data_IF_917936937853
#
_entry.id   IF_917936937853
#
_cell.length_a   1.000
_cell.length_b   1.000
_cell.length_c   1.000
_cell.angle_alpha   90.00
_cell.angle_beta   90.00
_cell.angle_gamma   90.00
#
_symmetry.space_group_name_H-M   'P 1'
#
loop_
_entity.id
_entity.type
_entity.pdbx_description
1 polymer ?
#
# COMPACT_ATOMS: atom_id res chain seq x y z
N UNK A 1 13.90 1.06 22.44
CA UNK A 1 13.38 1.02 24.18
C UNK A 1 12.80 2.32 24.31
N UNK A 2 11.54 2.33 25.28
CA UNK A 2 10.60 3.12 25.68
C UNK A 2 11.35 4.48 26.52
N UNK A 3 11.47 5.61 26.20
CA UNK A 3 12.61 6.61 26.65
C UNK A 3 12.26 6.53 28.47
N UNK A 4 10.86 6.23 28.67
CA UNK A 4 10.62 6.47 30.44
C UNK A 4 10.96 5.58 30.83
N UNK A 5 11.77 4.22 30.37
CA UNK A 5 12.09 2.93 30.61
C UNK A 5 13.89 3.21 30.62
N UNK A 6 14.24 3.87 29.74
CA UNK A 6 15.64 4.40 29.39
C UNK A 6 16.14 5.43 30.76
N UNK A 7 14.83 6.48 31.16
CA UNK A 7 15.03 7.05 32.02
C UNK A 7 15.24 6.60 33.59
N UNK A 8 14.48 5.89 33.39
CA UNK A 8 14.43 4.87 35.36
C UNK A 8 15.32 4.08 35.05
N UNK A 9 16.31 3.07 33.86
CA UNK A 9 17.19 2.47 34.13
C UNK A 9 18.90 3.26 34.08
N UNK A 10 18.86 4.64 33.70
CA UNK A 10 19.37 5.57 34.36
C UNK A 10 19.64 5.82 35.12
N UNK A 11 18.63 6.27 35.71
CA UNK A 11 18.37 6.42 37.61
C UNK A 11 19.12 5.50 38.40
N UNK A 12 18.60 4.03 37.69
CA UNK A 12 18.73 3.07 39.11
C UNK A 12 20.13 2.78 38.57
N UNK A 13 21.12 2.70 37.42
CA UNK A 13 22.46 2.80 37.05
C UNK A 13 23.39 3.85 37.90
N UNK A 14 22.25 4.78 38.59
CA UNK A 14 23.56 6.06 39.80
C UNK A 14 23.15 5.50 40.56
N UNK A 15 22.75 4.65 41.20
CA UNK A 15 21.83 4.71 42.45
C UNK A 15 21.17 5.44 42.73
N UNK A 16 20.57 6.37 41.98
CA UNK A 16 19.60 7.19 42.45
C UNK A 16 17.98 6.55 42.89
N UNK A 17 17.64 7.72 43.79
CA UNK A 17 16.38 6.85 44.25
C UNK A 17 15.62 8.47 43.64
N UNK A 18 13.89 8.09 43.50
CA UNK A 18 13.47 8.99 43.10
C UNK A 18 13.30 10.10 43.45
N UNK A 19 13.51 10.46 44.74
CA UNK A 19 13.51 11.66 45.91
C UNK A 19 14.79 12.17 45.63
N UNK A 20 15.82 11.20 45.46
CA UNK A 20 17.46 11.82 45.28
C UNK A 20 17.27 12.68 43.78
N UNK A 21 16.74 11.71 42.67
CA UNK A 21 16.76 12.47 41.40
C UNK A 21 15.82 13.49 41.26
N UNK A 22 14.40 13.81 42.15
CA UNK A 22 13.67 14.86 42.02
C UNK A 22 14.34 16.14 42.73
N UNK A 23 15.17 15.82 44.16
CA UNK A 23 16.05 16.87 44.64
C UNK A 23 17.02 17.38 43.94
N UNK A 24 18.00 16.39 42.83
CA UNK A 24 19.03 16.90 42.66
C UNK A 24 18.88 17.56 40.78
N UNK A 25 17.23 17.46 40.00
CA UNK A 25 16.83 18.04 39.24
C UNK A 25 16.07 19.27 39.98
N UNK A 26 15.71 19.16 40.66
CA UNK A 26 14.80 20.78 41.49
C UNK A 26 13.20 20.78 41.19
N UNK A 27 12.66 19.25 41.16
CA UNK A 27 11.43 18.99 40.58
C UNK A 27 10.33 17.86 41.72
N UNK A 28 9.11 17.94 41.80
CA UNK A 28 8.93 17.33 42.86
C UNK A 28 8.92 15.34 42.35
N UNK A 29 9.03 14.81 43.48
CA UNK A 29 8.88 13.15 43.44
C UNK A 29 8.07 12.83 42.45
N UNK A 30 6.79 13.40 42.91
CA UNK A 30 5.54 12.91 41.76
C UNK A 30 5.94 13.66 39.88
N UNK A 31 6.94 13.86 39.86
CA UNK A 31 7.15 14.68 38.25
C UNK A 31 8.12 13.68 37.97
N UNK A 32 9.07 13.11 38.42
CA UNK A 32 9.69 12.10 37.88
C UNK A 32 9.27 10.66 37.59
N UNK A 33 8.39 10.39 38.81
CA UNK A 33 7.36 9.12 38.83
C UNK A 33 6.70 8.86 37.43
N UNK A 34 5.92 10.43 37.18
CA UNK A 34 5.69 10.46 36.20
C UNK A 34 6.19 10.49 34.47
N UNK A 35 8.05 11.35 34.83
CA UNK A 35 8.45 10.85 33.57
C UNK A 35 9.12 9.34 33.27
N UNK A 36 9.00 8.57 34.57
CA UNK A 36 9.63 6.99 34.81
C UNK A 36 8.23 6.00 33.94
N UNK A 37 7.00 6.68 34.24
CA UNK A 37 5.63 5.81 33.54
C UNK A 37 5.32 6.66 32.02
N UNK A 38 4.62 7.32 32.08
CA UNK A 38 3.78 7.99 30.70
C UNK A 38 3.73 9.62 30.46
N UNK A 39 4.93 10.21 31.19
CA UNK A 39 4.91 11.22 30.56
C UNK A 39 6.32 11.72 30.33
N UNK A 40 6.70 12.55 29.28
CA UNK A 40 7.90 13.32 28.87
C UNK A 40 8.51 14.71 29.52
N UNK A 41 9.59 14.92 29.63
CA UNK A 41 10.09 15.87 30.74
C UNK A 41 10.57 17.31 29.64
N UNK A 42 10.12 18.43 29.94
CA UNK A 42 9.90 19.39 28.76
C UNK A 42 11.37 19.60 28.90
N UNK A 43 11.71 20.08 27.63
CA UNK A 43 12.82 20.61 26.97
C UNK A 43 13.66 21.44 27.60
N UNK A 44 12.96 22.55 28.22
CA UNK A 44 13.61 23.18 29.45
C UNK A 44 14.89 22.21 30.20
N UNK A 45 14.54 21.45 30.45
CA UNK A 45 14.78 20.10 31.71
C UNK A 45 15.83 19.60 30.88
N UNK A 46 16.07 18.88 30.12
CA UNK A 46 16.67 18.20 29.19
C UNK A 46 18.50 18.60 29.60
N UNK A 47 19.03 19.61 29.71
CA UNK A 47 20.50 19.67 30.09
C UNK A 47 20.66 19.96 31.50
N UNK A 48 19.62 19.27 32.46
CA UNK A 48 19.85 19.28 33.96
C UNK A 48 19.34 17.48 33.92
N UNK A 49 19.00 17.26 32.99
CA UNK A 49 18.56 15.56 33.04
C UNK A 49 19.79 14.98 32.73
N UNK A 50 20.59 15.46 31.54
CA UNK A 50 21.94 14.93 31.25
C UNK A 50 22.45 14.79 32.20
N UNK A 51 23.41 16.32 32.79
CA UNK A 51 24.16 16.41 33.42
C UNK A 51 23.99 15.72 34.98
N UNK A 52 22.58 15.68 35.60
CA UNK A 52 22.38 14.47 36.64
C UNK A 52 22.75 13.32 36.24
N UNK A 53 22.02 12.65 35.35
CA UNK A 53 21.92 11.42 34.97
C UNK A 53 22.87 10.91 34.32
N UNK A 54 24.31 11.91 34.12
CA UNK A 54 25.40 11.70 33.12
C UNK A 54 25.13 10.76 31.84
N UNK A 55 24.48 11.39 31.38
CA UNK A 55 23.76 10.65 29.93
C UNK A 55 24.45 11.30 28.69
N UNK A 56 25.13 10.35 27.59
CA UNK A 56 25.32 10.78 26.20
C UNK A 56 24.36 11.82 25.51
N UNK A 57 24.81 12.43 25.20
CA UNK A 57 23.58 13.90 24.76
C UNK A 57 23.11 13.19 23.39
N UNK A 58 24.06 12.41 22.74
CA UNK A 58 23.61 12.02 21.11
C UNK A 58 22.59 10.64 21.44
N UNK A 59 22.87 9.76 22.62
CA UNK A 59 21.77 8.83 22.90
C UNK A 59 20.41 9.17 23.65
N UNK A 60 20.53 10.40 24.56
CA UNK A 60 19.31 11.10 24.69
C UNK A 60 18.49 11.41 24.19
N UNK A 61 18.83 11.86 23.23
CA UNK A 61 18.31 12.56 21.85
C UNK A 61 17.33 11.47 20.95
N UNK A 62 18.14 10.84 20.74
CA UNK A 62 17.52 9.57 20.14
C UNK A 62 15.93 9.03 20.70
N UNK A 63 16.83 8.26 21.80
CA UNK A 63 16.10 7.76 22.88
C UNK A 63 14.34 8.87 23.21
N UNK A 64 14.85 9.87 22.93
CA UNK A 64 13.99 11.24 23.49
C UNK A 64 12.94 11.61 21.53
N UNK A 65 13.74 11.38 20.83
CA UNK A 65 13.20 11.00 19.73
C UNK A 65 12.16 10.05 18.91
N UNK A 66 12.52 8.99 19.36
CA UNK A 66 11.69 7.62 19.27
C UNK A 66 10.75 7.52 20.80
N UNK A 67 10.28 7.98 21.29
CA UNK A 67 9.40 8.00 22.52
C UNK A 67 8.50 9.46 22.14
N UNK A 68 8.99 10.78 21.62
CA UNK A 68 8.20 11.86 21.31
C UNK A 68 7.74 11.84 20.13
N UNK A 69 8.18 11.17 19.11
CA UNK A 69 6.84 10.83 18.26
C UNK A 69 6.06 9.81 18.61
N UNK A 70 4.75 9.99 19.01
CA UNK A 70 3.88 9.29 19.18
C UNK A 70 4.09 8.43 18.20
N UNK A 71 4.33 6.92 18.58
CA UNK A 71 3.65 5.89 17.17
C UNK A 71 2.64 6.22 18.01
N UNK A 72 1.61 6.59 16.90
CA UNK A 72 0.30 5.93 16.63
C UNK A 72 -0.20 5.19 17.63
N UNK A 73 -0.70 5.29 18.26
CA UNK A 73 -1.72 4.23 18.82
C UNK A 73 -2.38 3.73 17.68
N UNK A 74 -2.24 2.59 17.37
CA UNK A 74 -3.50 2.39 16.60
C UNK A 74 -4.16 1.83 17.83
N UNK A 75 -5.52 3.53 17.46
CA UNK A 75 -6.71 3.08 18.28
C UNK A 75 -7.18 1.66 17.59
N UNK A 76 -6.97 0.53 18.24
CA UNK A 76 -8.43 -0.64 18.24
C UNK A 76 -9.66 0.13 18.64
N UNK A 77 -9.90 0.48 17.17
CA UNK A 77 -11.38 1.53 17.82
C UNK A 77 -11.73 2.07 16.50
N UNK A 78 -10.93 1.44 14.94
CA UNK A 78 -12.70 1.93 13.71
C UNK A 78 -11.90 0.98 12.59
N UNK A 79 -12.79 -0.03 12.24
CA UNK A 79 -12.09 -1.21 11.11
C UNK A 79 -12.09 -1.15 9.51
N UNK A 80 -12.21 0.71 9.92
CA UNK A 80 -11.83 1.58 8.17
C UNK A 80 -10.87 1.94 7.77
N UNK A 81 -9.75 1.74 8.37
CA UNK A 81 -8.24 2.26 8.27
C UNK A 81 -7.07 1.83 7.94
N UNK A 82 -6.78 0.11 7.27
CA UNK A 82 -5.97 0.18 7.14
C UNK A 82 -5.70 0.71 5.51
N UNK A 83 -4.27 1.05 5.47
CA UNK A 83 -3.62 1.33 4.32
C UNK A 83 -3.99 -0.04 3.08
N UNK A 84 -4.17 -0.14 2.10
CA UNK A 84 -4.77 -0.72 1.15
C UNK A 84 -3.71 -1.32 0.00
N UNK A 85 -2.64 -1.54 1.09
CA UNK A 85 -1.05 -2.20 0.58
C UNK A 85 -1.86 -3.51 -0.83
N UNK A 86 -2.75 -4.21 -0.48
CA UNK A 86 -3.18 -5.17 -1.84
C UNK A 86 -3.64 -4.51 -2.84
N UNK A 87 -3.57 -3.24 -2.98
CA UNK A 87 -4.27 -2.50 -3.90
C UNK A 87 -3.34 -2.15 -4.56
N UNK A 88 -2.27 -1.79 -5.04
CA UNK A 88 -0.62 -0.91 -4.90
C UNK A 88 0.15 -2.30 -5.69
N UNK A 89 0.45 -1.80 -6.82
CA UNK A 89 1.42 -2.92 -8.06
C UNK A 89 2.76 -2.81 -6.74
N UNK A 90 3.57 -4.38 -6.05
CA UNK A 90 4.49 -4.37 -5.33
C UNK A 90 5.65 -3.00 -5.57
N UNK A 91 6.37 -2.68 -6.95
CA UNK A 91 7.30 -1.98 -7.73
C UNK A 91 6.49 -0.67 -7.26
N UNK A 92 5.77 -0.05 -6.89
CA UNK A 92 5.34 1.36 -6.45
C UNK A 92 5.08 1.61 -4.93
N UNK A 93 4.76 -0.41 -4.29
CA UNK A 93 4.26 0.26 -2.85
C UNK A 93 5.32 1.21 -2.16
N UNK A 94 6.52 0.86 -2.09
CA UNK A 94 7.98 0.98 -1.38
C UNK A 94 7.59 2.70 -1.76
N UNK A 95 7.77 3.34 -2.94
CA UNK A 95 7.58 4.73 -3.35
C UNK A 95 6.17 5.45 -2.67
N UNK A 96 5.24 4.91 -3.21
CA UNK A 96 3.79 4.92 -2.37
C UNK A 96 4.33 5.48 -0.33
N UNK A 97 4.59 4.35 0.25
CA UNK A 97 3.95 4.32 1.78
C UNK A 97 5.86 5.41 2.22
N UNK A 98 6.97 5.83 1.14
CA UNK A 98 7.57 6.73 1.51
C UNK A 98 7.07 8.22 1.17
N UNK A 99 5.61 8.43 0.98
CA UNK A 99 5.00 9.90 0.84
C UNK A 99 4.63 9.94 1.83
N UNK A 100 5.43 10.43 2.86
CA UNK A 100 5.36 10.72 4.57
C UNK A 100 5.78 11.96 4.40
N UNK A 101 5.75 13.30 4.43
CA UNK A 101 6.29 14.74 4.71
C UNK A 101 6.28 15.12 6.02
N UNK A 102 7.53 16.03 6.31
CA UNK A 102 7.67 16.38 7.65
C UNK A 102 6.88 18.00 7.40
N UNK A 103 6.83 18.45 8.24
CA UNK A 103 6.47 20.11 8.31
C UNK A 103 7.49 20.90 7.63
N UNK A 104 8.76 20.82 7.67
CA UNK A 104 9.83 21.94 7.02
C UNK A 104 9.43 21.45 5.53
N UNK A 105 8.96 20.02 4.92
CA UNK A 105 9.78 19.50 3.74
C UNK A 105 7.67 20.34 3.24
N UNK A 106 6.67 19.99 3.94
CA UNK A 106 5.34 20.45 3.70
C UNK A 106 5.85 22.20 3.24
N UNK A 107 6.06 22.85 4.12
CA UNK A 107 6.73 24.75 4.06
C UNK A 107 7.13 24.82 3.13
N UNK A 108 8.09 24.06 2.39
CA UNK A 108 9.09 23.79 1.18
C UNK A 108 8.52 23.69 -0.12
N UNK A 109 7.65 22.94 -0.14
CA UNK A 109 7.02 22.40 -0.86
C UNK A 109 6.12 23.03 -1.50
N UNK A 110 5.42 24.03 -0.42
CA UNK A 110 4.13 25.37 -0.28
C UNK A 110 5.29 26.51 -1.15
N UNK A 111 6.21 26.64 -0.95
CA UNK A 111 6.82 27.39 -1.24
C UNK A 111 7.58 27.28 -2.67
N UNK A 112 7.80 26.44 -3.14
CA UNK A 112 8.48 25.67 -4.51
C UNK A 112 6.81 26.24 -5.52
N UNK A 113 5.63 25.24 -5.03
CA UNK A 113 4.96 25.92 -5.58
C UNK A 113 4.36 27.20 -6.29
N UNK A 114 4.56 27.95 -5.44
CA UNK A 114 4.32 29.55 -5.53
C UNK A 114 5.12 30.33 -5.84
N UNK A 115 6.44 29.88 -5.83
CA UNK A 115 7.46 30.50 -6.88
C UNK A 115 7.99 29.75 -8.26
N UNK A 116 7.93 28.73 -7.76
CA UNK A 116 7.76 27.65 -9.40
C UNK A 116 6.92 28.24 -10.45
N UNK A 117 5.74 28.76 -9.90
CA UNK A 117 4.50 28.89 -10.61
C UNK A 117 4.82 30.28 -11.37
N UNK A 118 5.95 31.25 -11.24
CA UNK A 118 5.90 32.64 -11.31
C UNK A 118 7.44 32.29 -12.22
N UNK A 119 8.22 31.36 -12.42
CA UNK A 119 9.46 31.37 -13.35
C UNK A 119 9.18 31.83 -14.75
N UNK A 120 9.32 33.12 -15.48
CA UNK A 120 9.29 33.27 -16.73
C UNK A 120 9.88 32.70 -17.27
N UNK A 121 9.94 32.62 -19.04
CA UNK A 121 10.89 32.11 -19.97
C UNK A 121 10.55 32.81 -21.03
N UNK A 122 11.60 34.32 -21.63
CA UNK A 122 11.18 34.97 -22.39
C UNK A 122 11.84 34.34 -23.22
N UNK A 123 10.75 33.62 -24.40
CA UNK A 123 11.76 33.04 -25.63
C UNK A 123 12.04 34.47 -26.59
N UNK A 124 13.59 34.74 -26.64
CA UNK A 124 13.83 35.76 -27.28
C UNK A 124 14.09 35.64 -28.36
N UNK A 125 12.85 34.67 -29.64
CA UNK A 125 12.88 35.10 -30.57
C UNK A 125 12.05 35.27 -31.53
N UNK A 126 10.64 35.26 -30.24
CA UNK A 126 8.95 35.06 -30.51
C UNK A 126 8.64 36.37 -30.02
N UNK A 127 8.75 36.89 -28.87
CA UNK A 127 7.90 37.83 -28.01
C UNK A 127 6.62 36.62 -27.80
N UNK A 128 6.84 35.60 -27.55
CA UNK A 128 5.30 34.86 -27.31
C UNK A 128 5.83 34.28 -25.61
N UNK A 129 5.28 34.76 -24.33
CA UNK A 129 5.44 34.17 -23.71
C UNK A 129 4.77 32.51 -23.39
N UNK A 130 6.01 31.63 -23.41
CA UNK A 130 5.55 30.13 -22.71
C UNK A 130 6.03 30.03 -21.62
N UNK A 131 4.65 29.42 -20.78
CA UNK A 131 5.10 29.01 -19.24
C UNK A 131 5.98 27.59 -19.53
N UNK A 132 6.71 27.54 -19.05
CA UNK A 132 8.00 26.21 -18.94
C UNK A 132 8.26 26.24 -17.77
N UNK A 133 8.46 25.35 -16.43
CA UNK A 133 8.79 25.44 -15.25
C UNK A 133 10.48 25.30 -15.99
N UNK A 134 11.18 26.26 -14.84
CA UNK A 134 13.21 26.15 -15.00
C UNK A 134 13.27 25.39 -13.87
N UNK A 135 14.25 24.19 -14.84
CA UNK A 135 14.96 23.38 -14.31
C UNK A 135 15.85 23.57 -12.77
N UNK A 136 16.36 24.81 -12.10
CA UNK A 136 17.16 25.04 -11.47
C UNK A 136 17.33 25.93 -10.80
N UNK A 137 16.14 26.77 -11.06
CA UNK A 137 15.98 28.62 -10.23
C UNK A 137 14.52 28.37 -9.01
N UNK A 138 13.99 27.76 -8.53
CA UNK A 138 13.36 28.10 -7.64
C UNK A 138 13.65 29.73 -6.88
N UNK A 139 12.80 30.23 -7.04
CA UNK A 139 12.61 31.72 -5.88
C UNK A 139 12.61 31.84 -4.90
N UNK A 140 13.31 30.77 -4.23
CA UNK A 140 12.65 30.80 -2.75
C UNK A 140 13.18 32.71 -1.67
N UNK A 141 12.55 32.81 -0.96
CA UNK A 141 12.46 33.88 -0.10
C UNK A 141 13.92 33.54 0.52
N UNK A 142 14.64 34.66 0.43
CA UNK A 142 15.56 34.50 0.77
C UNK A 142 15.75 34.88 2.97
N UNK A 143 15.32 35.57 2.76
CA UNK A 143 14.77 35.61 4.71
C UNK A 143 14.63 33.77 4.98
N UNK A 144 13.90 33.20 3.65
CA UNK A 144 13.66 31.54 4.17
C UNK A 144 14.96 30.84 4.13
N UNK A 145 15.99 30.97 3.65
CA UNK A 145 16.93 30.46 3.34
C UNK A 145 17.85 31.04 4.35
N UNK A 146 18.06 32.18 4.74
CA UNK A 146 18.84 32.71 5.97
C UNK A 146 18.50 32.47 7.05
N UNK A 147 16.71 31.80 7.49
CA UNK A 147 16.61 31.70 8.48
C UNK A 147 16.91 29.93 8.44
N UNK A 148 16.62 28.96 7.41
CA UNK A 148 16.93 27.84 7.80
C UNK A 148 18.18 26.83 7.82
N UNK A 149 19.16 27.86 6.65
CA UNK A 149 20.36 27.52 6.04
C UNK A 149 20.11 26.57 5.00
N UNK A 150 20.95 27.48 4.26
CA UNK A 150 21.55 27.03 2.55
C UNK A 150 21.45 25.55 2.25
N UNK A 151 22.02 24.55 3.02
CA UNK A 151 22.72 23.51 2.85
C UNK A 151 21.62 22.66 3.16
N UNK A 152 20.50 22.90 4.37
CA UNK A 152 19.42 22.33 4.90
C UNK A 152 17.99 22.48 4.18
N UNK A 153 17.75 23.79 3.32
CA UNK A 153 17.21 23.86 2.24
C UNK A 153 17.23 22.74 0.99
N UNK A 154 18.60 22.81 0.85
CA UNK A 154 19.13 21.64 -0.32
C UNK A 154 18.77 20.34 -0.21
N UNK A 155 18.87 20.03 1.11
CA UNK A 155 18.93 18.81 1.42
C UNK A 155 17.35 18.17 1.55
N UNK A 156 16.75 19.18 1.83
CA UNK A 156 15.22 19.08 2.06
C UNK A 156 14.67 18.99 0.75
N UNK A 157 14.99 19.88 -0.28
CA UNK A 157 14.44 19.44 -1.58
C UNK A 157 14.93 18.50 -2.53
N UNK A 158 16.52 17.83 -2.18
CA UNK A 158 16.82 16.40 -1.96
C UNK A 158 15.84 15.24 -1.70
N UNK A 159 15.45 15.54 -0.50
CA UNK A 159 14.62 14.76 -0.09
C UNK A 159 12.89 14.80 -1.00
N UNK A 160 12.49 15.93 -0.80
CA UNK A 160 11.18 16.25 -1.87
C UNK A 160 11.14 15.20 -2.94
N UNK A 161 12.20 15.78 -3.68
CA UNK A 161 12.41 15.45 -5.13
C UNK A 161 12.35 14.06 -5.45
N UNK A 162 13.37 13.20 -3.92
CA UNK A 162 12.97 12.09 -4.03
C UNK A 162 11.69 10.94 -4.22
N UNK A 163 11.34 12.00 -3.04
CA UNK A 163 9.42 11.31 -2.07
C UNK A 163 8.72 11.56 -3.50
N UNK A 164 8.41 12.99 -3.84
CA UNK A 164 7.37 12.88 -4.57
C UNK A 164 7.24 13.06 -6.05
N UNK A 165 8.58 12.73 -6.66
CA UNK A 165 8.57 12.27 -8.44
C UNK A 165 7.53 12.10 -9.56
N UNK A 166 6.34 11.44 -9.56
CA UNK A 166 4.99 11.38 -10.01
C UNK A 166 4.03 11.59 -9.32
N UNK A 167 3.83 11.96 -8.08
CA UNK A 167 3.14 11.88 -7.28
C UNK A 167 2.73 13.65 -6.63
N UNK A 168 4.15 14.60 -7.16
CA UNK A 168 4.08 15.92 -6.52
C UNK A 168 2.85 17.04 -6.47
N UNK A 169 2.21 16.46 -7.87
CA UNK A 169 0.70 17.46 -7.98
C UNK A 169 0.23 17.04 -7.00
N UNK A 170 -0.40 16.16 -7.24
CA UNK A 170 -1.74 15.12 -6.03
C UNK A 170 -1.28 15.38 -4.42
N UNK A 171 0.17 15.62 -4.17
CA UNK A 171 0.45 15.43 -2.61
C UNK A 171 0.14 17.33 -2.73
N UNK A 172 0.38 18.20 -3.49
CA UNK A 172 0.07 19.72 -3.60
C UNK A 172 -1.82 19.81 -3.52
N UNK A 173 -2.07 18.96 -4.28
CA UNK A 173 -3.53 19.11 -4.22
C UNK A 173 -4.16 18.68 -2.78
N UNK A 174 -3.72 17.50 -2.37
CA UNK A 174 -3.90 17.22 -1.04
C UNK A 174 -3.92 18.40 0.19
N UNK A 175 -2.58 18.72 0.54
CA UNK A 175 -2.33 20.28 0.91
C UNK A 175 -2.82 21.23 0.82
N UNK A 176 -3.80 21.59 -0.25
CA UNK A 176 -4.17 22.63 -0.24
C UNK A 176 -5.72 22.25 0.03
N UNK A 177 -6.19 21.48 0.49
CA UNK A 177 -7.55 20.92 0.98
C UNK A 177 -7.33 21.11 2.93
N UNK A 178 -6.15 20.44 3.13
CA UNK A 178 -6.06 20.79 4.64
C UNK A 178 -4.49 21.33 4.83
N UNK A 179 -3.89 22.41 4.82
CA UNK A 179 -2.88 23.22 4.86
C UNK A 179 -2.05 22.91 5.96
N UNK A 180 -2.68 23.12 7.33
CA UNK A 180 -2.32 23.17 8.78
C UNK A 180 -2.33 21.32 9.25
N UNK A 181 -2.63 20.42 8.58
CA UNK A 181 -2.55 19.05 9.06
C UNK A 181 -1.43 18.49 7.97
N UNK A 182 -0.14 17.82 8.25
CA UNK A 182 0.84 17.40 7.66
C UNK A 182 0.45 16.30 6.98
N UNK A 183 0.83 16.63 5.49
CA UNK A 183 0.39 15.51 4.90
C UNK A 183 1.02 13.75 4.93
N UNK A 184 0.29 13.22 5.26
CA UNK A 184 0.55 11.47 5.16
C UNK A 184 -0.68 10.56 4.82
N UNK A 185 0.51 9.79 3.80
CA UNK A 185 -0.87 8.92 3.19
C UNK A 185 -1.45 7.76 3.69
N UNK A 186 -1.08 7.28 4.69
CA UNK A 186 -1.16 6.22 5.74
C UNK A 186 -2.61 6.55 6.51
N UNK A 187 -3.04 7.92 6.34
CA UNK A 187 -4.20 8.92 7.35
C UNK A 187 -4.61 9.46 6.17
N UNK A 188 -4.49 9.19 4.52
CA UNK A 188 -5.43 9.45 4.09
C UNK A 188 -7.00 8.63 3.88
N UNK A 189 -7.95 9.53 3.48
CA UNK A 189 -9.53 8.80 3.45
C UNK A 189 -9.43 7.76 1.91
N UNK A 190 -10.54 6.95 1.86
CA UNK A 190 -10.59 6.29 0.23
C UNK A 190 -10.74 7.15 -0.30
N UNK A 191 -11.36 8.18 -0.22
CA UNK A 191 -11.69 8.84 -1.70
C UNK A 191 -10.37 9.83 -2.39
N UNK A 192 -9.32 9.93 -1.30
CA UNK A 192 -7.97 10.75 -1.30
C UNK A 192 -7.12 9.20 -1.94
N UNK A 193 -7.62 8.31 -1.70
CA UNK A 193 -6.56 6.61 -2.24
C UNK A 193 -7.02 6.94 -3.78
N UNK A 194 -8.03 7.13 -3.59
CA UNK A 194 -8.96 7.00 -5.21
C UNK A 194 -7.99 7.96 -6.35
N UNK A 195 -7.78 9.23 -5.90
CA UNK A 195 -7.17 9.94 -6.76
C UNK A 195 -5.86 9.84 -6.58
N UNK A 196 -4.94 9.49 -6.05
CA UNK A 196 -3.66 9.04 -5.95
C UNK A 196 -3.79 8.10 -6.80
N UNK A 197 -4.59 6.87 -6.93
CA UNK A 197 -4.53 5.54 -7.86
C UNK A 197 -5.09 6.02 -9.29
N UNK A 198 -5.36 7.14 -9.80
CA UNK A 198 -5.60 8.17 -10.93
C UNK A 198 -4.28 8.66 -11.00
N UNK A 199 -3.02 9.07 -10.25
CA UNK A 199 -1.95 9.27 -10.95
C UNK A 199 -0.57 7.88 -10.86
N UNK A 200 -0.85 6.90 -10.56
CA UNK A 200 -0.58 5.56 -10.63
C UNK A 200 -0.79 5.24 -12.17
N UNK A 201 0.21 5.31 -12.60
CA UNK A 201 0.40 4.87 -14.14
C UNK A 201 1.03 3.64 -14.18
N UNK A 202 0.86 2.31 -15.35
CA UNK A 202 1.44 1.48 -15.50
C UNK A 202 0.58 1.15 -16.68
N UNK A 203 2.36 0.47 -17.57
CA UNK A 203 2.28 0.52 -18.78
C UNK A 203 3.67 1.25 -19.66
N UNK A 204 3.73 0.99 -21.18
CA UNK A 204 4.60 1.44 -21.96
C UNK A 204 3.72 2.12 -23.72
N UNK A 205 4.02 3.44 -23.52
CA UNK A 205 4.06 3.80 -24.68
C UNK A 205 2.34 4.22 -25.16
N UNK A 206 1.24 3.45 -26.15
CA UNK A 206 0.28 3.95 -26.07
C UNK A 206 -1.23 3.46 -25.37
N UNK A 207 -0.46 2.57 -24.55
CA UNK A 207 -1.80 2.34 -23.63
C UNK A 207 -1.43 2.36 -22.01
N UNK A 208 -0.96 3.76 -21.77
CA UNK A 208 -0.56 3.86 -20.43
C UNK A 208 -2.32 4.36 -19.76
N UNK A 209 -2.43 2.92 -19.14
CA UNK A 209 -3.46 3.12 -18.16
C UNK A 209 -3.20 3.48 -16.63
N UNK A 210 -4.38 4.22 -16.44
CA UNK A 210 -3.79 4.11 -14.80
C UNK A 210 -4.68 3.42 -13.85
N UNK A 211 -4.02 3.11 -12.38
CA UNK A 211 -4.44 2.23 -11.43
C UNK A 211 -5.92 1.89 -11.01
N UNK A 212 -6.87 3.23 -11.07
CA UNK A 212 -7.88 4.00 -11.08
C UNK A 212 -8.98 3.02 -11.65
N UNK A 213 -8.64 2.95 -13.15
CA UNK A 213 -9.24 2.29 -14.42
C UNK A 213 -9.22 0.66 -14.37
N UNK A 214 -8.29 -0.01 -13.86
CA UNK A 214 -8.17 -1.21 -13.77
C UNK A 214 -8.72 -1.73 -13.13
N UNK A 215 -8.54 -1.03 -11.77
CA UNK A 215 -9.10 -1.57 -10.26
C UNK A 215 -10.76 -1.26 -10.62
N UNK A 216 -11.66 -0.44 -11.21
CA UNK A 216 -12.55 0.26 -11.44
C UNK A 216 -12.90 -1.30 -12.34
N UNK A 217 -12.22 -1.97 -13.69
CA UNK A 217 -12.56 -2.88 -14.02
C UNK A 217 -12.84 -4.16 -13.57
N UNK A 218 -11.17 -4.35 -12.70
CA UNK A 218 -11.68 -5.48 -12.24
C UNK A 218 -12.74 -5.57 -11.00
N UNK A 219 -13.37 -4.50 -10.31
CA UNK A 219 -13.88 -4.81 -9.33
C UNK A 219 -15.75 -4.92 -9.94
N UNK A 220 -15.83 -4.30 -11.41
CA UNK A 220 -17.07 -4.46 -11.53
C UNK A 220 -16.86 -6.20 -12.42
N UNK A 221 -15.97 -6.82 -12.81
CA UNK A 221 -15.66 -8.28 -12.65
C UNK A 221 -15.91 -8.90 -11.80
N UNK A 222 -15.58 -8.47 -10.64
CA UNK A 222 -15.46 -9.44 -9.31
C UNK A 222 -17.19 -9.22 -8.59
N UNK A 223 -17.86 -7.64 -8.74
CA UNK A 223 -19.35 -7.99 -7.96
C UNK A 223 -20.00 -9.14 -9.32
N UNK A 224 -19.82 -8.97 -10.53
CA UNK A 224 -20.45 -10.17 -11.62
C UNK A 224 -20.34 -11.44 -10.81
N UNK A 225 -19.38 -11.38 -10.38
CA UNK A 225 -18.82 -12.95 -9.81
C UNK A 225 -19.32 -13.46 -8.59
N UNK A 226 -19.72 -12.54 -7.71
CA UNK A 226 -20.02 -12.32 -6.41
C UNK A 226 -21.41 -12.73 -6.10
N UNK A 227 -22.66 -11.78 -7.14
CA UNK A 227 -23.86 -11.62 -7.46
C UNK A 227 -24.08 -12.47 -7.99
N UNK A 228 -23.56 -13.41 -8.62
CA UNK A 228 -23.83 -14.88 -9.53
C UNK A 228 -24.08 -15.89 -8.51
N UNK A 229 -25.51 -16.39 -8.77
CA UNK A 229 -25.96 -17.78 -7.67
C UNK A 229 -24.90 -18.89 -8.07
N UNK A 230 -24.83 -19.06 -9.24
CA UNK A 230 -24.04 -20.26 -9.97
C UNK A 230 -22.51 -19.93 -10.42
N UNK A 231 -21.56 -20.73 -10.59
CA UNK A 231 -20.39 -20.45 -10.58
C UNK A 231 -20.31 -20.21 -12.37
N UNK A 232 -19.09 -19.05 -12.21
CA UNK A 232 -19.10 -18.48 -13.63
C UNK A 232 -17.67 -19.03 -13.75
N UNK A 233 -18.27 -20.02 -15.12
CA UNK A 233 -17.64 -21.31 -16.06
C UNK A 233 -17.02 -20.02 -17.35
N UNK A 234 -15.87 -19.91 -17.34
CA UNK A 234 -15.02 -19.42 -17.79
C UNK A 234 -14.56 -20.25 -19.43
N UNK A 235 -14.94 -21.33 -19.02
CA UNK A 235 -13.94 -22.52 -20.15
C UNK A 235 -15.02 -24.15 -20.13
N UNK A 236 -15.02 -24.77 -21.27
CA UNK A 236 -15.20 -25.93 -21.09
C UNK A 236 -15.13 -27.16 -21.72
N UNK A 237 -15.01 -28.18 -21.19
CA UNK A 237 -14.22 -28.90 -21.62
C UNK A 237 -14.15 -29.66 -23.01
N UNK A 238 -13.99 -29.85 -24.32
CA UNK A 238 -14.63 -30.40 -25.51
C UNK A 238 -13.84 -31.02 -25.81
N UNK A 239 -13.31 -32.35 -26.35
CA UNK A 239 -12.98 -33.12 -26.52
C UNK A 239 -12.69 -33.36 -28.47
N UNK A 240 -13.80 -32.79 -29.14
CA UNK A 240 -13.85 -32.29 -30.63
C UNK A 240 -13.28 -31.07 -30.82
N UNK A 241 -12.66 -30.11 -29.56
CA UNK A 241 -12.20 -29.02 -30.26
C UNK A 241 -11.27 -28.72 -31.03
N UNK A 242 -11.56 -27.97 -32.05
CA UNK A 242 -10.15 -28.22 -33.28
C UNK A 242 -9.84 -26.45 -33.21
N UNK A 243 -9.01 -26.36 -31.66
CA UNK A 243 -8.42 -24.81 -31.99
C UNK A 243 -7.57 -25.23 -32.60
N UNK A 244 -6.81 -23.52 -32.91
CA UNK A 244 -5.52 -23.40 -33.69
C UNK A 244 -4.26 -24.14 -32.88
N UNK A 245 -4.55 -24.30 -31.28
CA UNK A 245 -2.87 -24.50 -30.72
C UNK A 245 -3.18 -26.10 -29.99
N UNK A 246 -4.30 -27.03 -29.98
CA UNK A 246 -4.43 -28.40 -30.09
C UNK A 246 -5.00 -28.42 -28.63
N UNK A 247 -5.75 -27.11 -28.02
CA UNK A 247 -6.41 -26.86 -26.62
C UNK A 247 -7.56 -27.22 -26.75
N UNK A 248 -7.92 -28.45 -25.93
CA UNK A 248 -9.27 -28.95 -25.79
C UNK A 248 -10.39 -28.33 -25.01
N UNK A 249 -9.73 -27.09 -24.34
CA UNK A 249 -10.74 -26.57 -23.87
C UNK A 249 -11.38 -24.93 -25.19
N UNK A 250 -12.82 -25.03 -24.71
CA UNK A 250 -13.73 -23.67 -25.44
C UNK A 250 -14.00 -23.11 -24.56
N UNK A 251 -13.52 -21.71 -25.03
CA UNK A 251 -13.73 -20.59 -24.52
C UNK A 251 -15.17 -20.44 -24.14
N UNK A 252 -15.82 -19.66 -22.82
CA UNK A 252 -17.33 -19.18 -22.80
C UNK A 252 -17.10 -17.82 -23.71
N UNK A 253 -18.41 -17.11 -23.57
CA UNK A 253 -18.78 -15.85 -23.95
C UNK A 253 -17.78 -15.03 -22.69
N UNK A 254 -17.78 -15.20 -21.37
CA UNK A 254 -17.31 -14.64 -20.57
C UNK A 254 -15.78 -14.81 -20.36
N UNK A 255 -15.30 -15.56 -21.12
CA UNK A 255 -13.65 -15.74 -20.86
C UNK A 255 -12.74 -14.34 -21.47
N UNK A 256 -12.88 -13.63 -21.99
CA UNK A 256 -12.19 -12.79 -22.57
C UNK A 256 -12.68 -11.40 -21.29
N UNK A 257 -13.66 -11.59 -20.96
CA UNK A 257 -13.77 -10.26 -20.04
C UNK A 257 -13.14 -10.41 -18.77
N UNK A 258 -12.90 -12.10 -18.46
CA UNK A 258 -12.78 -12.53 -16.55
C UNK A 258 -11.24 -12.71 -17.09
N UNK A 259 -10.86 -13.12 -17.76
CA UNK A 259 -9.11 -13.06 -18.63
C UNK A 259 -8.58 -12.09 -18.34
N UNK A 260 -9.17 -10.74 -18.56
CA UNK A 260 -8.41 -9.58 -18.02
C UNK A 260 -8.14 -9.24 -16.67
N UNK A 261 -8.88 -10.12 -15.59
CA UNK A 261 -8.93 -9.61 -14.35
C UNK A 261 -7.75 -9.22 -13.77
N UNK A 262 -7.39 -9.11 -13.02
CA UNK A 262 -5.87 -9.39 -12.01
C UNK A 262 -6.04 -11.10 -11.60
N UNK A 263 -5.12 -11.49 -12.08
CA UNK A 263 -4.82 -12.73 -11.05
C UNK A 263 -4.33 -12.83 -9.58
N UNK A 264 -4.12 -11.58 -9.08
CA UNK A 264 -3.87 -11.39 -7.56
C UNK A 264 -5.96 -11.25 -7.09
N UNK A 265 -6.66 -11.11 -7.59
CA UNK A 265 -7.94 -10.76 -7.28
C UNK A 265 -8.69 -12.28 -7.55
N UNK A 266 -8.39 -12.79 -8.57
CA UNK A 266 -9.38 -13.81 -9.65
C UNK A 266 -8.45 -15.08 -10.17
N UNK A 267 -8.73 -16.54 -9.29
CA UNK A 267 -8.41 -17.47 -9.91
C UNK A 267 -8.99 -18.41 -10.91
N UNK A 268 -8.72 -18.87 -11.74
CA UNK A 268 -9.36 -19.63 -12.68
C UNK A 268 -8.90 -21.62 -12.46
N UNK A 269 -9.99 -21.73 -12.01
CA UNK A 269 -9.77 -23.41 -11.11
C UNK A 269 -10.57 -24.31 -12.11
N UNK A 270 -10.26 -25.69 -12.44
CA UNK A 270 -10.52 -26.47 -12.57
C UNK A 270 -11.01 -27.64 -12.25
N UNK A 271 -12.52 -27.82 -12.41
CA UNK A 271 -13.32 -28.60 -11.90
C UNK A 271 -13.39 -29.61 -12.83
N UNK A 272 -13.53 -30.84 -12.21
CA UNK A 272 -14.29 -31.85 -12.84
C UNK A 272 -15.62 -31.80 -13.05
N UNK A 273 -16.69 -32.15 -13.64
CA UNK A 273 -18.31 -32.22 -13.92
C UNK A 273 -18.51 -33.19 -12.62
N UNK A 274 -19.38 -32.61 -12.27
CA UNK A 274 -20.57 -33.22 -11.19
C UNK A 274 -21.49 -33.73 -11.71
N UNK A 275 -21.66 -33.67 -12.84
CA UNK A 275 -22.80 -34.31 -13.44
C UNK A 275 -23.42 -36.50 -13.50
N UNK A 276 -24.65 -36.34 -12.83
CA UNK A 276 -25.12 -37.77 -12.42
C UNK A 276 -24.55 -38.71 -13.26
N UNK A 277 -24.89 -38.50 -14.70
CA UNK A 277 -24.65 -39.36 -15.80
C UNK A 277 -23.22 -39.70 -15.82
N UNK A 278 -22.31 -38.45 -15.98
CA UNK A 278 -20.30 -38.97 -15.70
C UNK A 278 -20.23 -39.79 -14.84
N UNK A 279 -20.21 -38.98 -13.57
CA UNK A 279 -19.86 -39.85 -12.47
C UNK A 279 -20.36 -41.20 -12.18
N UNK A 280 -21.50 -41.72 -12.86
CA UNK A 280 -21.81 -42.97 -13.16
C UNK A 280 -20.89 -43.82 -13.98
N UNK A 281 -20.46 -43.24 -15.30
CA UNK A 281 -19.52 -43.48 -16.06
C UNK A 281 -18.25 -43.87 -15.73
N UNK A 282 -17.97 -42.95 -14.87
CA UNK A 282 -16.46 -43.10 -14.09
C UNK A 282 -16.78 -43.76 -13.12
N UNK A 283 -17.59 -44.18 -12.40
CA UNK A 283 -17.60 -45.28 -11.06
C UNK A 283 -17.94 -46.63 -12.13
N UNK A 284 -18.53 -46.65 -12.99
CA UNK A 284 -18.32 -47.83 -14.29
C UNK A 284 -17.27 -48.39 -14.45
N UNK A 285 -16.82 -47.46 -14.89
CA UNK A 285 -15.36 -47.86 -15.52
C UNK A 285 -14.17 -48.18 -14.62
N UNK A 286 -14.49 -47.24 -12.99
CA UNK A 286 -13.17 -48.25 -12.26
C UNK A 286 -13.73 -49.34 -11.82
N UNK A 287 -14.75 -49.74 -11.70
CA UNK A 287 -15.45 -51.28 -11.32
C UNK A 287 -15.12 -52.29 -12.79
N UNK A 288 -14.88 -51.28 -14.25
CA UNK A 288 -14.71 -52.21 -15.09
C UNK A 288 -12.83 -52.54 -15.34
N UNK A 289 -12.75 -51.83 -14.55
CA UNK A 289 -11.08 -51.60 -15.07
C UNK A 289 -10.34 -53.09 -13.58
N UNK A 290 -11.15 -52.47 -12.45
CA UNK A 290 -10.48 -53.50 -11.24
C UNK A 290 -10.66 -55.24 -11.79
N UNK A 291 -12.19 -55.34 -12.62
CA UNK A 291 -12.83 -56.28 -13.13
C UNK A 291 -11.26 -56.77 -14.46
N UNK A 292 -10.76 -55.75 -15.06
CA UNK A 292 -10.00 -56.41 -15.91
C UNK A 292 -8.65 -56.52 -15.55
N UNK A 293 -8.42 -56.11 -14.04
CA UNK A 293 -6.68 -56.25 -13.87
C UNK A 293 -6.62 -57.94 -13.09
N UNK A 294 -8.07 -57.89 -12.56
CA UNK A 294 -8.58 -58.91 -11.81
C UNK A 294 -8.01 -60.74 -12.67
N UNK A 295 -8.86 -60.35 -13.91
CA UNK A 295 -9.02 -61.39 -15.04
C UNK A 295 -8.70 -60.75 -15.94
N UNK A 296 -7.30 -60.10 -16.35
CA UNK A 296 -6.61 -60.02 -17.70
C UNK A 296 -6.58 -61.36 -18.65
N UNK A 297 -6.76 -62.67 -18.50
CA UNK A 297 -6.79 -63.55 -19.50
C UNK A 297 -8.13 -63.66 -20.08
N UNK A 298 -8.93 -63.60 -19.18
CA UNK A 298 -10.62 -63.24 -19.96
C UNK A 298 -11.36 -62.09 -21.23
N UNK A 299 -10.21 -61.07 -20.86
CA UNK A 299 -10.82 -59.97 -21.93
C UNK A 299 -9.85 -59.95 -22.94
N UNK A 300 -10.19 -58.84 -23.70
CA UNK A 300 -9.17 -59.60 -24.95
C UNK A 300 -8.96 -57.88 -24.87
N UNK A 301 -9.04 -56.93 -24.80
CA UNK A 301 -8.76 -55.51 -24.60
C UNK A 301 -9.02 -54.60 -23.43
N UNK A 302 -8.73 -53.66 -22.78
CA UNK A 302 -8.54 -53.15 -21.71
C UNK A 302 -10.16 -52.15 -22.16
N UNK A 303 -10.63 -51.86 -20.49
CA UNK A 303 -11.41 -51.17 -20.85
C UNK A 303 -11.55 -50.25 -21.29
N UNK A 304 -12.80 -48.95 -22.36
CA UNK A 304 -12.73 -47.89 -22.65
C UNK A 304 -12.97 -46.96 -21.64
N UNK A 305 -11.21 -45.46 -21.53
CA UNK A 305 -11.85 -44.70 -20.60
C UNK A 305 -12.98 -43.82 -20.87
N UNK A 306 -13.70 -43.38 -20.03
CA UNK A 306 -15.01 -42.34 -20.37
C UNK A 306 -14.40 -40.94 -20.78
N UNK A 307 -15.32 -40.36 -22.00
CA UNK A 307 -14.80 -38.79 -21.87
C UNK A 307 -14.70 -37.99 -20.66
N UNK A 308 -13.85 -37.40 -20.87
CA UNK A 308 -13.30 -36.50 -19.69
C UNK A 308 -14.34 -35.36 -19.68
N UNK A 309 -15.26 -35.25 -18.77
CA UNK A 309 -16.20 -33.83 -18.52
C UNK A 309 -15.39 -33.00 -17.63
N UNK A 310 -14.81 -31.96 -17.73
CA UNK A 310 -14.46 -30.54 -16.96
C UNK A 310 -14.93 -29.47 -17.42
N UNK A 311 -14.76 -28.12 -16.45
CA UNK A 311 -15.21 -26.80 -16.76
C UNK A 311 -14.42 -26.22 -15.69
N UNK A 312 -13.84 -24.56 -16.46
CA UNK A 312 -12.82 -23.84 -15.66
C UNK A 312 -13.95 -23.17 -14.87
N UNK A 313 -13.87 -22.78 -13.76
CA UNK A 313 -14.77 -21.24 -12.91
C UNK A 313 -13.81 -20.40 -12.67
N UNK A 314 -14.60 -19.12 -12.62
CA UNK A 314 -13.90 -17.83 -12.16
C UNK A 314 -13.87 -18.08 -10.79
N UNK A 315 -12.85 -18.13 -9.89
CA UNK A 315 -12.98 -18.23 -8.48
C UNK A 315 -12.22 -17.20 -7.90
N UNK A 316 -13.22 -16.00 -6.96
CA UNK A 316 -12.74 -14.77 -6.32
C UNK A 316 -11.46 -15.31 -4.78
N UNK A 317 -10.30 -14.75 -4.96
CA UNK A 317 -9.28 -15.02 -4.46
C UNK A 317 -9.72 -14.32 -3.03
N UNK A 318 -8.61 -14.44 -1.60
CA UNK A 318 -8.91 -13.83 -0.43
C UNK A 318 -8.29 -12.40 -0.83
N UNK A 319 -7.62 -12.07 -1.52
CA UNK A 319 -7.71 -10.82 -1.99
C UNK A 319 -8.68 -9.91 -2.95
N UNK A 320 -8.93 -10.81 -3.44
CA UNK A 320 -10.66 -10.16 -4.30
C UNK A 320 -11.89 -10.26 -3.06
N UNK A 321 -11.92 -10.58 -2.69
CA UNK A 321 -12.74 -10.47 -1.21
C UNK A 321 -12.66 -9.57 -0.47
N UNK A 322 -11.32 -9.16 -0.47
CA UNK A 322 -10.97 -7.61 0.70
C UNK A 322 -11.02 -6.83 -0.18
N UNK A 323 -10.79 -7.00 -1.60
CA UNK A 323 -11.16 -5.56 -2.54
C UNK A 323 -12.93 -5.53 -2.56
N UNK A 324 -13.36 -6.44 -2.96
CA UNK A 324 -14.82 -6.29 -2.35
C UNK A 324 -15.42 -5.41 -1.45
N UNK A 325 -14.82 -5.95 -0.27
CA UNK A 325 -15.33 -5.34 0.88
C UNK A 325 -15.18 -4.44 1.59
N UNK A 326 -13.67 -3.76 0.77
CA UNK A 326 -12.93 -2.17 1.08
C UNK A 326 -13.58 -1.10 0.50
N UNK A 327 -14.31 -1.57 -1.40
CA UNK A 327 -14.70 -1.28 -2.63
C UNK A 327 -16.59 -1.43 -2.16
N UNK A 328 -16.64 -1.45 -0.70
CA UNK A 328 -18.83 -1.75 -0.18
C UNK A 328 -19.04 -0.14 -0.19
N UNK A 329 -18.17 0.49 0.28
CA UNK A 329 -18.72 2.58 0.66
C UNK A 329 -18.37 3.04 -0.33
N UNK A 330 -17.88 2.54 -1.87
CA UNK A 330 -17.03 3.30 -2.64
C UNK A 330 -18.12 3.08 -4.17
N UNK A 331 -18.46 3.95 -4.64
CA UNK A 331 -18.98 3.95 -6.04
C UNK A 331 -17.34 4.42 -6.68
N UNK A 332 -16.82 3.36 -7.57
CA UNK A 332 -15.46 3.15 -8.14
C UNK A 332 -16.30 3.47 -9.70
#
# INVERSE_FOLDING_TARGET
MKFNDYMKMSRERRFLTQEEAATALGVSTTSVQKWEKDTLPDKSMWAQIISVYKLDKSEFLMNYGESAIPRAEISEGSPDSEFPEFLIPEEKLAAVKELVLTKDEQELLGLEALYQSNSYKVNGSLGIFSLSPHENSIGLPYEYVKGKGAFRVMALHDSLSKKLSDYREYVIGQIKKDPETVFNINNCSKEQLLDLFRCISYGSGRQQKNLYESLAYDLEELRFIDESEKPVVVSRYNPKSRTVLGDKWENEKNYSRIAKVSSAFLEIIERESEDEDYVAMKEQYEKDIAFYIEHQNMMDHEPAKPPYYGYKEAVITEAGQKFLEWAKDIDL
#
